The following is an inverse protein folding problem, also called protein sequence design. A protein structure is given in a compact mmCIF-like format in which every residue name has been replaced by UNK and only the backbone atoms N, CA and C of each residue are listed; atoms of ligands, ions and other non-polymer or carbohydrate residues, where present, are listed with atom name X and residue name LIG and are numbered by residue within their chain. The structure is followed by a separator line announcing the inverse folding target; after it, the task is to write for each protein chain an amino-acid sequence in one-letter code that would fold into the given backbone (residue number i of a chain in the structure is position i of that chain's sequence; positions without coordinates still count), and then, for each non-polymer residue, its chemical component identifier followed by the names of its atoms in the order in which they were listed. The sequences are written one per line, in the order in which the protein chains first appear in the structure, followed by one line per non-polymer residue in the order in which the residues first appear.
data_IF_029566355900
#
_entry.id   IF_029566355900
#
_cell.length_a   1.000
_cell.length_b   1.000
_cell.length_c   1.000
_cell.angle_alpha   90.00
_cell.angle_beta   90.00
_cell.angle_gamma   90.00
#
_symmetry.space_group_name_H-M   'P 1'
#
loop_
_entity.id
_entity.type
_entity.pdbx_description
1 polymer ?
#
# COMPACT_ATOMS: atom_id res chain seq x y z
N UNK A 1 -3.83 -14.64 11.70
CA UNK A 1 -5.44 -14.01 12.27
C UNK A 1 -4.90 -12.24 11.96
N UNK A 2 -3.80 -11.40 12.99
CA UNK A 2 -3.66 -10.36 12.26
C UNK A 2 -3.93 -9.77 11.20
N UNK A 3 -3.16 -10.36 10.46
CA UNK A 3 -3.58 -9.83 8.86
C UNK A 3 -4.42 -9.56 7.84
N UNK A 4 -5.48 -10.65 8.28
CA UNK A 4 -6.97 -10.70 7.60
C UNK A 4 -7.57 -9.74 8.43
N UNK A 5 -7.62 -9.42 9.59
CA UNK A 5 -7.99 -8.52 10.26
C UNK A 5 -8.30 -7.32 9.27
N UNK A 6 -7.02 -6.70 9.92
CA UNK A 6 -6.07 -5.72 8.76
C UNK A 6 -7.10 -5.51 7.33
N UNK A 7 -6.57 -6.52 6.61
CA UNK A 7 -7.13 -6.22 5.18
C UNK A 7 -8.45 -5.98 5.14
N UNK A 8 -9.52 -6.84 5.95
CA UNK A 8 -10.96 -7.32 6.04
C UNK A 8 -11.18 -5.27 5.80
N UNK A 9 -10.92 -4.27 7.37
CA UNK A 9 -10.86 -3.58 7.71
C UNK A 9 -10.62 -2.49 6.86
N UNK A 10 -9.58 -2.32 5.96
CA UNK A 10 -8.90 -1.86 4.65
C UNK A 10 -9.39 -1.47 3.73
N UNK A 11 -10.07 -2.71 3.71
CA UNK A 11 -11.14 -3.00 2.47
C UNK A 11 -12.29 -1.79 2.71
N UNK A 12 -13.05 -2.06 4.07
CA UNK A 12 -14.17 -1.38 3.90
C UNK A 12 -13.55 0.25 3.80
N UNK A 13 -12.62 0.57 4.48
CA UNK A 13 -12.26 1.89 4.51
C UNK A 13 -11.80 2.87 2.87
N UNK A 14 -11.29 1.77 2.05
CA UNK A 14 -11.53 1.84 0.73
C UNK A 14 -12.55 2.38 0.03
N UNK A 15 -13.45 1.06 0.11
CA UNK A 15 -14.84 1.60 -0.40
C UNK A 15 -15.63 2.55 0.31
N UNK A 16 -15.11 3.37 1.32
CA UNK A 16 -15.75 4.54 2.07
C UNK A 16 -15.52 5.57 1.25
N UNK A 17 -14.07 5.59 0.75
CA UNK A 17 -13.12 6.75 0.58
C UNK A 17 -13.46 7.17 -1.09
N UNK A 18 -13.75 8.33 -0.93
CA UNK A 18 -14.20 9.03 -2.52
C UNK A 18 -12.61 8.98 -3.51
N UNK A 19 -11.78 9.50 -2.90
CA UNK A 19 -10.69 9.89 -3.62
C UNK A 19 -9.40 9.05 -3.46
N UNK A 20 -8.72 8.15 -3.93
CA UNK A 20 -7.76 7.49 -3.18
C UNK A 20 -6.51 8.10 -4.05
N UNK A 21 -5.24 8.22 -3.29
CA UNK A 21 -3.80 8.54 -4.00
C UNK A 21 -3.16 6.84 -4.03
N UNK A 22 -2.23 6.64 -5.22
CA UNK A 22 -1.51 5.74 -5.10
C UNK A 22 -0.14 6.68 -5.54
N UNK A 23 0.75 5.51 -4.84
CA UNK A 23 2.08 5.87 -4.66
C UNK A 23 2.62 4.25 -4.68
N UNK A 24 4.45 4.40 -5.78
CA UNK A 24 4.86 2.99 -6.15
C UNK A 24 6.32 3.80 -5.68
N UNK A 25 6.64 3.05 -5.10
CA UNK A 25 8.77 3.58 -4.73
C UNK A 25 8.95 2.28 -4.90
N UNK A 26 10.42 2.00 -5.62
CA UNK A 26 11.32 1.20 -5.83
C UNK A 26 12.23 1.25 -5.61
N UNK A 27 13.13 0.72 -4.50
CA UNK A 27 13.99 0.48 -4.26
C UNK A 27 14.93 -0.65 -4.39
N UNK A 28 16.23 -0.97 -4.18
CA UNK A 28 17.47 -1.78 -3.80
C UNK A 28 17.50 -2.03 -2.51
N UNK A 29 17.59 -3.99 -1.97
CA UNK A 29 17.58 -3.62 -0.71
C UNK A 29 19.65 -3.95 -0.41
N UNK A 30 19.46 -3.78 0.49
CA UNK A 30 20.82 -4.16 1.06
C UNK A 30 21.53 -5.47 0.54
N UNK A 31 20.74 -6.64 0.16
CA UNK A 31 21.02 -7.64 -0.01
C UNK A 31 21.30 -7.72 -1.87
N UNK A 32 21.32 -5.97 -2.17
CA UNK A 32 21.04 -6.05 -3.66
C UNK A 32 20.11 -6.68 -4.45
N UNK A 33 18.61 -6.69 -4.08
CA UNK A 33 17.51 -7.39 -4.33
C UNK A 33 16.31 -5.89 -4.49
N UNK A 34 16.11 -5.78 -5.93
CA UNK A 34 14.90 -4.50 -6.16
C UNK A 34 13.51 -5.11 -5.95
N UNK A 35 13.03 -4.05 -5.05
CA UNK A 35 11.73 -4.20 -4.73
C UNK A 35 10.54 -3.16 -5.41
N UNK A 36 9.70 -3.18 -5.33
CA UNK A 36 8.72 -1.67 -5.61
C UNK A 36 7.92 -2.30 -4.25
N UNK A 37 7.43 -1.08 -3.96
CA UNK A 37 6.40 -1.23 -3.09
C UNK A 37 5.31 -0.39 -3.27
N UNK A 38 3.97 -0.66 -3.24
CA UNK A 38 2.12 -0.38 -3.90
C UNK A 38 1.88 0.72 -2.60
N UNK A 39 1.60 2.00 -2.14
CA UNK A 39 0.56 2.62 -1.31
C UNK A 39 -0.68 3.14 -1.52
N UNK A 40 -1.61 2.96 -0.90
CA UNK A 40 -2.62 4.12 -0.65
C UNK A 40 -2.85 5.32 0.44
N UNK A 41 -3.12 6.28 0.01
CA UNK A 41 -3.29 7.35 0.59
C UNK A 41 -4.74 8.02 0.22
N UNK A 42 -5.47 8.37 1.03
CA UNK A 42 -6.91 8.72 1.21
C UNK A 42 -6.93 9.14 2.25
N UNK A 43 -7.61 10.58 2.20
CA UNK A 43 -8.64 10.96 3.55
C UNK A 43 -9.97 10.24 3.99
N UNK A 44 -10.17 9.99 5.25
CA UNK A 44 -11.54 9.82 6.09
C UNK A 44 -12.33 10.73 6.04
N UNK A 45 -13.88 9.97 6.87
CA UNK A 45 -14.84 11.19 6.89
C UNK A 45 -14.47 12.53 7.76
N UNK A 46 -13.46 11.66 9.15
CA UNK A 46 -12.90 12.87 9.70
C UNK A 46 -11.98 13.34 8.96
N UNK A 47 -11.31 13.65 8.02
CA UNK A 47 -10.66 14.42 7.58
C UNK A 47 -9.34 14.12 7.72
N UNK A 48 -8.99 12.91 8.82
CA UNK A 48 -7.78 12.01 8.82
C UNK A 48 -6.92 11.48 7.32
N UNK A 49 -5.76 12.20 7.29
CA UNK A 49 -5.10 11.27 6.12
C UNK A 49 -4.63 9.89 6.66
N UNK A 50 -4.93 9.00 5.57
CA UNK A 50 -4.45 7.42 5.89
C UNK A 50 -3.62 7.25 5.19
N UNK A 51 -2.60 5.97 5.37
CA UNK A 51 -1.54 5.79 4.37
C UNK A 51 -1.17 4.23 5.13
N UNK A 52 -1.17 3.23 3.92
CA UNK A 52 -1.42 2.22 3.85
C UNK A 52 -0.74 1.22 2.82
N UNK A 53 0.38 0.42 3.15
CA UNK A 53 1.38 -0.50 2.24
C UNK A 53 0.32 -1.62 1.90
N UNK A 54 -0.01 -1.62 0.57
CA UNK A 54 -0.83 -2.29 0.02
C UNK A 54 0.08 -3.89 -0.22
N UNK A 55 1.56 -3.50 -0.52
CA UNK A 55 1.89 -4.62 -1.47
C UNK A 55 3.50 -4.24 -1.29
N UNK A 56 4.61 -4.99 -0.82
CA UNK A 56 5.72 -4.98 -1.06
C UNK A 56 6.36 -6.23 -2.15
N UNK A 57 6.69 -6.21 -3.23
CA UNK A 57 7.17 -8.04 -3.93
C UNK A 57 8.55 -7.38 -4.86
N UNK A 58 8.98 -8.33 -4.90
CA UNK A 58 10.19 -8.03 -5.92
C UNK A 58 9.68 -7.55 -7.33
N UNK A 59 10.90 -6.66 -7.62
CA UNK A 59 10.64 -5.70 -8.65
C UNK A 59 10.69 -6.90 -9.90
N UNK A 60 9.87 -7.02 -10.93
CA UNK A 60 10.50 -8.10 -12.07
C UNK A 60 11.63 -7.84 -12.76
N UNK A 61 12.88 -8.38 -12.39
CA UNK A 61 14.15 -7.89 -13.76
C UNK A 61 13.52 -8.38 -14.91
N UNK A 62 13.38 -7.70 -15.87
CA UNK A 62 13.37 -7.97 -17.36
C UNK A 62 15.22 -8.65 -18.04
N UNK A 63 15.12 -9.36 -18.20
CA UNK A 63 16.56 -9.58 -19.42
C UNK A 63 15.85 -9.46 -20.71
#
# INVERSE_FOLDING_TARGET
MKYSTCKGSLHTKLEESGNIALTTDIWTSRAVEVYITLSAHFFDLSWHLNAYVLETTAFPVSY
#
